data_IF_241077866614
#
_entry.id   IF_241077866614
#
_cell.length_a   1.000
_cell.length_b   1.000
_cell.length_c   1.000
_cell.angle_alpha   90.00
_cell.angle_beta   90.00
_cell.angle_gamma   90.00
#
_symmetry.space_group_name_H-M   'P 1'
#
loop_
_entity.id
_entity.type
_entity.pdbx_description
1 polymer ?
#
# COMPACT_ATOMS: atom_id res chain seq x y z
N UNK A 1 -23.43 -11.32 15.99
CA UNK A 1 -21.78 -10.49 15.94
C UNK A 1 -22.17 -9.22 15.37
N UNK A 2 -21.38 -7.76 15.86
CA UNK A 2 -22.13 -6.79 15.10
C UNK A 2 -21.36 -7.04 13.25
N UNK A 3 -21.82 -6.81 12.14
CA UNK A 3 -21.66 -6.55 10.94
C UNK A 3 -20.19 -6.23 10.67
N UNK A 4 -19.84 -5.07 11.93
CA UNK A 4 -18.48 -4.12 11.49
C UNK A 4 -17.92 -4.29 12.75
N UNK A 5 -16.52 -4.74 12.78
CA UNK A 5 -15.47 -4.21 13.81
C UNK A 5 -14.33 -3.05 13.56
N UNK A 6 -14.34 -2.19 14.38
CA UNK A 6 -13.09 -1.22 13.87
C UNK A 6 -12.27 -1.27 15.32
N UNK A 7 -10.51 -1.88 14.24
CA UNK A 7 -9.57 -1.08 15.56
C UNK A 7 -8.54 -0.18 14.82
N UNK A 8 -7.59 0.24 15.72
CA UNK A 8 -6.72 1.09 15.09
C UNK A 8 -5.49 0.41 15.32
N UNK A 9 -4.82 0.32 13.61
CA UNK A 9 -3.41 0.00 13.63
C UNK A 9 -2.42 1.30 13.49
N UNK A 10 -1.49 1.20 14.04
CA UNK A 10 0.10 2.25 14.97
C UNK A 10 0.46 2.43 12.90
N UNK A 11 0.04 1.77 12.16
CA UNK A 11 1.53 2.25 11.35
C UNK A 11 0.03 2.16 9.77
N UNK A 12 -1.22 1.73 10.03
CA UNK A 12 -1.73 1.98 8.59
C UNK A 12 -3.53 2.24 8.87
N UNK A 13 -3.36 2.72 10.06
CA UNK A 13 -5.15 3.45 10.38
C UNK A 13 -5.71 2.42 10.95
N UNK A 14 -7.43 2.98 10.53
CA UNK A 14 -8.75 2.53 11.27
C UNK A 14 -9.04 1.37 9.95
N UNK A 15 -8.51 0.09 10.67
CA UNK A 15 -9.30 -1.13 10.08
C UNK A 15 -10.68 -1.89 10.67
N UNK A 16 -11.66 -1.63 9.47
CA UNK A 16 -12.66 -1.73 9.54
C UNK A 16 -12.38 -3.64 8.82
N UNK A 17 -12.81 -4.25 9.66
CA UNK A 17 -13.77 -6.03 9.26
C UNK A 17 -14.83 -6.57 9.54
N UNK A 18 -15.68 -6.96 8.12
CA UNK A 18 -16.69 -7.30 7.91
C UNK A 18 -16.88 -8.16 8.14
N UNK A 19 -17.67 -9.09 8.97
CA UNK A 19 -18.44 -10.78 9.22
C UNK A 19 -18.77 -11.31 7.76
N UNK A 20 -18.38 -12.38 7.41
CA UNK A 20 -18.94 -12.86 6.21
C UNK A 20 -20.33 -13.13 6.00
N UNK A 21 -21.09 -13.04 7.22
CA UNK A 21 -22.73 -12.55 6.84
C UNK A 21 -23.29 -10.81 6.71
N UNK A 22 -22.39 -9.95 7.08
CA UNK A 22 -22.80 -8.80 7.01
C UNK A 22 -23.41 -8.29 5.68
N UNK A 23 -24.71 -7.28 5.75
CA UNK A 23 -25.14 -7.01 4.72
C UNK A 23 -24.28 -6.00 4.16
N UNK A 24 -25.40 -6.20 2.57
CA UNK A 24 -24.68 -5.19 1.06
C UNK A 24 -24.18 -3.94 2.00
N UNK A 25 -25.54 -3.02 2.61
CA UNK A 25 -25.02 -2.09 3.23
C UNK A 25 -24.00 -1.73 4.25
N UNK A 26 -23.03 -2.75 4.86
CA UNK A 26 -22.03 -2.41 5.50
C UNK A 26 -21.27 -2.29 4.56
N UNK A 27 -20.81 -2.67 3.80
CA UNK A 27 -19.88 -2.54 2.65
C UNK A 27 -19.73 -1.06 2.13
N UNK A 28 -21.22 -0.61 1.60
CA UNK A 28 -21.60 0.16 1.13
C UNK A 28 -21.30 1.71 2.18
N UNK A 29 -21.82 1.49 3.18
CA UNK A 29 -21.12 2.38 3.97
C UNK A 29 -20.04 2.64 4.44
N UNK A 30 -19.14 1.84 4.50
CA UNK A 30 -17.84 1.42 4.63
C UNK A 30 -17.37 2.18 3.54
N UNK A 31 -17.50 2.17 2.15
CA UNK A 31 -17.27 2.99 0.59
C UNK A 31 -17.20 4.67 1.04
N UNK A 32 -18.82 4.80 1.22
CA UNK A 32 -19.07 5.76 1.06
C UNK A 32 -18.61 6.86 2.39
N UNK A 33 -17.83 6.00 3.13
CA UNK A 33 -17.19 7.04 4.40
C UNK A 33 -15.54 6.77 4.30
N UNK A 34 -14.92 6.26 3.22
CA UNK A 34 -13.54 6.35 2.58
C UNK A 34 -12.93 5.17 3.14
N UNK A 35 -13.70 4.69 3.13
CA UNK A 35 -12.85 3.52 3.94
C UNK A 35 -13.11 2.35 2.49
N UNK A 36 -11.24 2.10 1.94
CA UNK A 36 -11.71 1.17 0.63
C UNK A 36 -11.22 0.06 1.09
N UNK A 37 -11.54 -0.89 0.39
CA UNK A 37 -11.43 -3.10 0.70
C UNK A 37 -10.38 -3.42 -0.50
N UNK A 38 -9.12 -3.41 0.03
CA UNK A 38 -8.05 -3.90 -0.81
C UNK A 38 -8.95 -5.26 -1.79
N UNK A 39 -8.09 -5.55 -2.74
CA UNK A 39 -8.44 -6.51 -2.69
C UNK A 39 -7.60 -8.36 -2.69
N UNK A 40 -8.58 -9.21 -2.06
CA UNK A 40 -8.05 -9.94 -1.61
C UNK A 40 -7.79 -9.85 0.17
N UNK A 41 -8.34 -9.12 0.53
CA UNK A 41 -8.36 -8.73 1.91
C UNK A 41 -9.60 -9.00 2.74
N UNK A 42 -9.85 -9.19 4.08
CA UNK A 42 -11.16 -9.47 4.48
C UNK A 42 -10.76 -8.31 5.72
N UNK A 43 -11.36 -6.97 5.23
CA UNK A 43 -11.16 -5.93 5.57
C UNK A 43 -10.93 -4.80 4.88
N UNK A 44 -11.83 -3.56 5.21
CA UNK A 44 -11.94 -2.68 4.46
C UNK A 44 -10.98 -1.54 5.47
N UNK A 45 -10.00 -0.52 4.68
CA UNK A 45 -8.55 0.06 5.30
C UNK A 45 -9.19 1.55 5.16
N UNK A 46 -9.59 2.30 6.52
CA UNK A 46 -9.22 4.09 6.22
C UNK A 46 -8.08 4.46 7.68
N UNK A 47 -7.22 4.71 6.06
CA UNK A 47 -5.47 5.05 6.74
C UNK A 47 -6.07 5.80 7.67
N UNK A 48 -4.50 5.74 8.41
CA UNK A 48 -4.16 7.23 9.05
C UNK A 48 -3.55 7.73 8.59
N UNK A 49 -4.23 8.90 8.01
CA UNK A 49 -3.34 9.65 7.66
C UNK A 49 -2.44 10.51 8.59
N UNK A 50 -1.72 10.67 8.63
CA UNK A 50 -0.60 11.52 9.12
C UNK A 50 -1.18 13.21 8.94
N UNK A 51 -2.55 13.15 7.78
CA UNK A 51 -2.60 14.00 7.13
C UNK A 51 -3.83 14.47 6.50
N UNK A 52 -4.98 13.37 6.96
CA UNK A 52 -6.66 13.91 6.75
C UNK A 52 -7.16 14.31 8.04
N UNK A 53 -7.07 15.88 8.09
CA UNK A 53 -6.88 16.69 9.23
C UNK A 53 -8.56 16.11 10.14
N UNK A 54 -9.52 15.36 9.70
CA UNK A 54 -10.18 14.82 10.70
C UNK A 54 -11.03 13.32 10.27
N UNK A 55 -10.00 12.46 10.12
CA UNK A 55 -10.52 11.04 10.50
C UNK A 55 -11.45 10.83 11.51
N UNK A 56 -11.11 11.61 12.97
CA UNK A 56 -11.94 11.76 13.98
C UNK A 56 -13.30 11.86 13.58
N UNK A 57 -13.88 13.01 12.94
CA UNK A 57 -14.89 13.65 12.41
C UNK A 57 -15.49 12.59 11.62
N UNK A 58 -15.51 11.94 10.42
CA UNK A 58 -15.15 11.03 9.40
C UNK A 58 -15.72 9.78 9.87
N UNK A 59 -14.91 9.18 11.35
CA UNK A 59 -15.50 8.38 11.96
C UNK A 59 -16.94 8.25 12.66
N UNK A 60 -16.94 9.76 13.50
CA UNK A 60 -17.91 10.34 14.11
C UNK A 60 -19.49 10.27 12.97
N UNK A 61 -19.00 11.07 11.72
CA UNK A 61 -19.86 10.34 10.81
C UNK A 61 -20.29 9.11 10.18
N UNK A 62 -19.18 8.30 10.22
CA UNK A 62 -19.43 6.72 10.28
C UNK A 62 -20.58 6.26 11.02
N UNK A 63 -19.60 6.63 12.41
CA UNK A 63 -21.05 5.60 13.49
C UNK A 63 -22.47 6.25 13.42
N UNK A 64 -22.84 7.33 13.17
CA UNK A 64 -23.72 8.67 13.21
C UNK A 64 -24.16 7.63 12.32
N UNK A 65 -24.05 7.50 11.06
CA UNK A 65 -24.88 6.91 9.89
C UNK A 65 -25.18 5.40 9.75
N UNK A 66 -24.02 4.93 9.90
CA UNK A 66 -24.55 3.35 10.78
C UNK A 66 -25.28 3.22 11.79
N UNK A 67 -25.57 3.84 12.76
CA UNK A 67 -26.63 3.93 13.86
C UNK A 67 -27.67 4.57 13.06
N UNK A 68 -27.91 5.70 12.22
CA UNK A 68 -29.42 5.43 11.37
C UNK A 68 -29.76 4.65 10.31
N UNK A 69 -28.60 4.12 9.89
CA UNK A 69 -29.22 2.68 9.29
C UNK A 69 -29.27 1.22 9.94
N UNK A 70 -29.26 1.40 11.29
CA UNK A 70 -29.39 0.51 12.08
C UNK A 70 -28.53 -1.01 11.57
N UNK A 71 -27.24 -0.85 11.28
CA UNK A 71 -25.62 -1.42 11.21
C UNK A 71 -24.64 -1.32 12.70
N UNK A 72 -25.15 -2.75 12.85
CA UNK A 72 -24.13 -2.76 14.30
C UNK A 72 -22.92 -2.55 13.91
N UNK A 73 -22.20 -1.52 14.37
CA UNK A 73 -20.89 -1.45 14.81
C UNK A 73 -19.76 -1.49 15.98
N UNK A 74 -19.10 -2.47 16.24
CA UNK A 74 -17.76 -3.00 17.54
C UNK A 74 -16.95 -2.27 17.27
N UNK A 75 -16.07 -1.87 18.00
CA UNK A 75 -15.08 -0.55 17.89
C UNK A 75 -14.55 -0.23 18.72
N UNK A 76 -12.98 -0.31 19.06
CA UNK A 76 -11.74 0.12 19.86
C UNK A 76 -10.77 0.91 19.37
N UNK A 77 -11.15 2.31 19.50
CA UNK A 77 -10.25 3.32 18.57
C UNK A 77 -9.80 4.06 19.71
N UNK A 78 -9.11 3.95 21.12
CA UNK A 78 -8.73 5.04 22.16
C UNK A 78 -7.48 5.96 21.65
N UNK A 79 -7.02 5.77 20.66
CA UNK A 79 -5.72 6.25 19.95
C UNK A 79 -6.39 7.78 19.10
N UNK A 80 -7.75 7.80 18.62
CA UNK A 80 -8.46 8.48 17.77
C UNK A 80 -9.95 9.23 18.70
N UNK A 81 -10.16 8.16 18.68
CA UNK A 81 -11.70 8.48 19.85
C UNK A 81 -11.24 8.06 20.82
N UNK A 82 -11.45 9.56 21.99
CA UNK A 82 -10.90 9.20 23.39
C UNK A 82 -11.39 8.75 24.14
N UNK A 83 -12.53 8.04 24.16
CA UNK A 83 -14.44 7.33 24.90
C UNK A 83 -14.65 6.31 23.97
N UNK A 84 -13.82 5.78 23.05
CA UNK A 84 -13.45 4.45 22.52
C UNK A 84 -13.98 3.10 23.24
N UNK A 85 -14.81 2.26 24.09
CA UNK A 85 -14.71 1.10 25.06
C UNK A 85 -14.04 0.01 24.79
N UNK A 86 -13.99 -0.83 25.58
CA UNK A 86 -13.17 -2.03 25.39
C UNK A 86 -12.08 -2.39 25.01
N UNK A 87 -11.15 -2.68 25.05
CA UNK A 87 -9.47 -2.91 25.14
C UNK A 87 -9.60 -4.43 24.18
N UNK A 88 -10.42 -5.14 24.62
CA UNK A 88 -10.61 -6.92 23.58
C UNK A 88 -10.85 -6.65 21.92
N UNK A 89 -11.75 -5.70 21.60
CA UNK A 89 -12.32 -5.50 20.46
C UNK A 89 -10.76 -5.13 19.45
N UNK A 90 -9.30 -4.05 19.87
CA UNK A 90 -8.83 -3.70 18.87
C UNK A 90 -7.60 -4.90 18.61
N UNK A 91 -7.26 -5.08 19.98
CA UNK A 91 -6.74 -6.32 19.63
C UNK A 91 -6.90 -7.45 18.68
N UNK A 92 -8.36 -8.28 18.79
CA UNK A 92 -9.14 -9.11 18.00
C UNK A 92 -8.72 -8.64 16.43
N UNK A 93 -8.98 -7.66 16.16
CA UNK A 93 -8.73 -6.82 14.21
C UNK A 93 -7.23 -6.96 14.35
N UNK A 94 -6.59 -6.71 15.05
CA UNK A 94 -4.98 -6.77 15.37
C UNK A 94 -4.39 -8.09 14.76
N UNK A 95 -5.16 -8.87 15.56
CA UNK A 95 -4.70 -10.65 15.96
C UNK A 95 -5.80 -11.18 14.13
N UNK A 96 -6.49 -10.67 13.48
CA UNK A 96 -7.06 -11.05 12.45
C UNK A 96 -6.34 -10.51 11.65
N UNK A 97 -6.19 -9.71 11.61
CA UNK A 97 -5.15 -8.80 10.45
C UNK A 97 -3.79 -10.00 10.30
N UNK A 98 -2.82 -10.12 11.19
CA UNK A 98 -1.92 -10.79 11.47
C UNK A 98 -1.93 -12.33 10.99
N UNK A 99 -3.01 -12.80 11.73
CA UNK A 99 -3.20 -13.90 10.95
C UNK A 99 -3.57 -13.99 9.59
N UNK A 100 -4.62 -13.43 8.81
CA UNK A 100 -5.19 -13.11 7.58
C UNK A 100 -3.48 -13.12 6.63
N UNK A 101 -2.50 -11.82 7.20
CA UNK A 101 -1.21 -11.78 6.54
C UNK A 101 -0.55 -12.83 6.29
N UNK A 102 -0.47 -13.70 7.63
CA UNK A 102 -0.12 -15.38 7.57
C UNK A 102 -0.54 -16.01 6.93
N UNK A 103 -1.52 -15.86 6.64
CA UNK A 103 -2.74 -17.13 5.87
C UNK A 103 -2.41 -16.90 4.33
N UNK A 104 -2.23 -15.49 3.98
CA UNK A 104 -2.14 -14.53 2.49
C UNK A 104 -0.46 -14.96 2.50
N UNK A 105 0.11 -15.04 3.52
CA UNK A 105 1.87 -15.73 3.90
C UNK A 105 1.87 -17.32 3.01
N UNK A 106 1.06 -17.99 3.84
CA UNK A 106 1.13 -18.97 3.41
C UNK A 106 0.49 -19.62 2.22
N UNK A 107 -0.45 -19.13 1.63
CA UNK A 107 -0.87 -19.22 0.25
C UNK A 107 -0.17 -18.82 -0.60
N UNK A 108 0.14 -17.36 -0.53
CA UNK A 108 1.65 -16.91 -1.53
C UNK A 108 2.71 -17.91 -1.10
N UNK A 109 3.13 -18.98 -0.13
CA UNK A 109 4.31 -19.74 -0.02
C UNK A 109 3.69 -20.68 -0.62
N UNK A 110 2.57 -21.51 -0.76
CA UNK A 110 2.24 -22.37 -1.74
C UNK A 110 2.01 -22.35 -3.21
N UNK A 111 1.53 -21.10 -3.68
CA UNK A 111 1.95 -20.35 -5.07
C UNK A 111 3.23 -19.90 -5.35
N UNK A 112 3.84 -19.28 -4.79
CA UNK A 112 5.22 -19.04 -4.73
C UNK A 112 6.46 -19.90 -4.83
N UNK A 113 6.31 -21.16 -4.14
CA UNK A 113 6.84 -22.48 -4.60
C UNK A 113 6.74 -22.90 -6.23
N UNK A 114 5.32 -22.62 -6.41
CA UNK A 114 4.84 -22.78 -7.79
C UNK A 114 5.37 -21.75 -8.85
N UNK A 115 6.28 -20.86 -8.10
CA UNK A 115 6.40 -19.17 -9.33
C UNK A 115 8.03 -19.33 -9.08
N UNK A 116 8.21 -19.78 -7.75
CA UNK A 116 9.96 -19.53 -8.02
C UNK A 116 10.92 -20.46 -9.03
N UNK A 117 10.13 -20.85 -10.05
CA UNK A 117 10.88 -21.81 -10.78
C UNK A 117 10.97 -21.12 -12.00
N UNK A 118 10.41 -19.64 -12.50
CA UNK A 118 9.72 -18.86 -13.28
C UNK A 118 9.99 -17.47 -13.77
N UNK A 119 10.24 -16.23 -12.58
CA UNK A 119 10.71 -14.95 -12.76
C UNK A 119 11.92 -14.79 -13.30
N UNK A 120 12.01 -14.08 -14.37
CA UNK A 120 12.85 -13.68 -14.67
C UNK A 120 14.16 -12.76 -13.17
N UNK A 121 15.46 -12.95 -13.26
CA UNK A 121 16.24 -12.58 -11.97
C UNK A 121 15.84 -11.15 -11.81
N UNK A 122 15.23 -10.24 -11.05
CA UNK A 122 14.82 -9.46 -10.43
C UNK A 122 15.61 -8.14 -10.87
N UNK A 123 17.23 -8.66 -10.15
CA UNK A 123 18.70 -8.28 -10.60
C UNK A 123 18.87 -7.75 -11.30
N UNK A 124 18.86 -8.94 -12.42
CA UNK A 124 19.56 -8.11 -14.22
C UNK A 124 18.49 -7.43 -14.52
N UNK A 125 16.72 -7.41 -14.18
CA UNK A 125 16.17 -6.43 -15.05
C UNK A 125 16.37 -5.24 -14.42
N UNK A 126 16.40 -5.49 -13.21
CA UNK A 126 16.98 -4.03 -12.42
C UNK A 126 18.43 -3.45 -12.84
N UNK A 127 19.39 -3.99 -12.89
CA UNK A 127 20.65 -3.82 -14.28
C UNK A 127 20.52 -3.39 -15.15
N UNK A 128 19.21 -3.91 -15.74
CA UNK A 128 19.42 -3.63 -17.25
C UNK A 128 18.61 -2.43 -17.54
N UNK A 129 17.43 -1.87 -16.61
CA UNK A 129 16.54 -0.75 -16.48
C UNK A 129 17.52 0.36 -16.66
N UNK A 130 18.32 0.19 -15.17
CA UNK A 130 19.42 1.25 -14.75
C UNK A 130 20.48 2.14 -15.66
N UNK A 131 21.03 0.95 -16.85
CA UNK A 131 21.58 1.16 -18.02
C UNK A 131 21.21 1.58 -19.00
N UNK A 132 19.29 1.65 -18.80
CA UNK A 132 18.49 2.56 -20.25
C UNK A 132 18.14 3.62 -19.82
N UNK A 133 17.64 3.73 -18.49
CA UNK A 133 16.95 5.14 -18.32
C UNK A 133 17.73 6.31 -18.42
N UNK A 134 17.58 7.51 -18.79
CA UNK A 134 18.23 8.41 -18.68
C UNK A 134 19.31 9.29 -17.82
N UNK A 135 20.19 9.39 -18.30
CA UNK A 135 21.06 9.85 -17.05
C UNK A 135 21.77 8.79 -16.19
N UNK A 136 22.43 8.74 -14.86
CA UNK A 136 22.86 7.82 -14.54
C UNK A 136 22.27 6.86 -13.19
N UNK A 137 21.98 6.10 -13.27
CA UNK A 137 20.95 5.20 -12.34
C UNK A 137 21.63 3.97 -12.02
N UNK A 138 21.83 4.09 -10.65
CA UNK A 138 22.16 2.78 -9.68
C UNK A 138 21.26 1.85 -9.59
N UNK A 139 21.22 0.62 -9.18
CA UNK A 139 20.24 0.10 -8.48
C UNK A 139 21.05 -1.05 -7.62
N UNK A 140 20.37 -1.19 -6.37
CA UNK A 140 20.61 -2.44 -5.00
C UNK A 140 18.94 -3.42 -5.00
N UNK A 141 19.36 -4.31 -4.82
CA UNK A 141 18.07 -5.04 -4.52
C UNK A 141 17.94 -5.73 -2.60
N UNK A 142 17.21 -5.32 -2.39
CA UNK A 142 16.80 -5.27 -0.70
C UNK A 142 16.26 -6.28 -0.81
N UNK A 143 16.42 -7.45 0.30
CA UNK A 143 15.39 -8.49 0.76
C UNK A 143 14.65 -7.99 1.90
N UNK A 144 13.48 -8.04 1.54
CA UNK A 144 12.42 -7.93 2.77
C UNK A 144 12.09 -9.17 3.15
N UNK A 145 12.52 -9.77 4.46
CA UNK A 145 12.95 -11.00 4.73
C UNK A 145 11.61 -11.77 5.74
N UNK A 146 11.57 -10.10 6.61
CA UNK A 146 11.11 -9.55 7.66
C UNK A 146 9.41 -8.93 7.39
N UNK A 147 8.38 -9.68 7.69
CA UNK A 147 7.64 -8.95 7.50
C UNK A 147 6.93 -7.43 8.11
N UNK A 148 7.48 -7.26 9.17
CA UNK A 148 7.68 -5.53 9.48
C UNK A 148 8.58 -4.54 8.59
N UNK A 149 9.50 -5.03 8.18
CA UNK A 149 10.24 -4.44 7.19
C UNK A 149 9.59 -3.75 6.07
N UNK A 150 8.61 -4.84 5.66
CA UNK A 150 7.88 -4.42 4.14
C UNK A 150 7.00 -3.26 4.26
N UNK A 151 6.16 -2.77 6.01
CA UNK A 151 5.49 -1.84 6.29
C UNK A 151 6.78 -0.68 6.62
N UNK A 152 7.23 -0.80 6.93
CA UNK A 152 8.12 0.11 7.76
C UNK A 152 8.81 0.99 5.31
N UNK A 153 9.27 0.08 4.90
CA UNK A 153 9.56 0.47 3.60
C UNK A 153 7.87 1.58 3.34
N UNK A 154 7.13 1.05 3.33
CA UNK A 154 5.54 1.68 2.87
C UNK A 154 5.81 3.05 3.14
N UNK A 155 5.95 3.48 3.58
CA UNK A 155 6.19 5.38 4.22
C UNK A 155 7.18 5.85 3.22
N UNK A 156 7.69 4.93 2.51
CA UNK A 156 8.70 5.36 1.75
C UNK A 156 8.40 5.48 0.22
N UNK A 157 7.27 5.22 -0.16
CA UNK A 157 6.54 4.60 -1.20
C UNK A 157 5.64 6.26 -1.78
N UNK A 158 5.75 6.91 -2.53
CA UNK A 158 5.26 8.16 -3.06
C UNK A 158 3.78 7.63 -4.07
N UNK A 159 3.85 6.51 -4.31
CA UNK A 159 2.24 5.84 -4.87
C UNK A 159 1.41 5.46 -4.28
N UNK A 160 -0.02 5.94 -4.19
CA UNK A 160 -0.98 5.61 -3.38
C UNK A 160 -1.92 5.27 -4.00
N UNK A 161 -1.38 4.28 -5.31
CA UNK A 161 -2.27 3.75 -5.78
C UNK A 161 -1.63 1.98 -6.27
N UNK A 162 -1.32 1.61 -7.57
CA UNK A 162 -1.38 0.30 -7.62
C UNK A 162 -0.03 -0.58 -7.35
N UNK A 163 1.02 0.37 -6.56
CA UNK A 163 2.20 -0.11 -6.36
C UNK A 163 1.69 -0.18 -4.15
N UNK A 164 1.17 1.20 -3.66
CA UNK A 164 0.70 0.67 -2.60
C UNK A 164 -0.10 -0.69 -2.29
N UNK A 165 -0.87 -0.18 -2.74
CA UNK A 165 -2.10 -1.62 -2.98
C UNK A 165 -1.21 -2.99 -3.32
N UNK A 166 -0.70 -3.01 -3.79
CA UNK A 166 0.43 -4.12 -3.89
C UNK A 166 1.03 -4.91 -2.80
N UNK A 167 2.03 -3.42 -2.39
CA UNK A 167 2.52 -3.62 -1.56
C UNK A 167 2.12 -3.83 -0.08
N UNK A 168 0.44 -4.08 -0.02
CA UNK A 168 0.13 -3.83 1.48
C UNK A 168 -0.79 -5.26 1.22
N UNK A 169 -0.98 -5.63 0.01
CA UNK A 169 -1.95 -7.03 -0.52
C UNK A 169 -0.88 -8.36 -0.80
N UNK A 170 0.15 -7.84 -1.29
CA UNK A 170 0.96 -9.45 -1.27
C UNK A 170 2.36 -9.16 -0.14
N UNK A 171 2.88 -9.96 -0.02
CA UNK A 171 4.38 -10.21 0.39
C UNK A 171 4.95 -10.27 -0.67
N UNK A 172 5.81 -8.97 -0.31
CA UNK A 172 7.18 -8.49 -1.68
C UNK A 172 8.83 -8.71 -0.77
N UNK A 173 8.86 -9.62 -1.02
CA UNK A 173 9.92 -10.73 -0.46
C UNK A 173 11.28 -9.85 -0.90
N UNK A 174 11.52 -9.16 -2.02
CA UNK A 174 13.09 -8.36 -2.52
C UNK A 174 11.66 -7.44 -3.24
N UNK A 175 12.82 -6.17 -3.46
CA UNK A 175 12.49 -4.88 -4.26
C UNK A 175 13.72 -4.34 -4.71
N UNK A 176 14.10 -4.19 -6.41
CA UNK A 176 14.73 -3.21 -6.36
C UNK A 176 14.68 -1.78 -6.00
N UNK A 177 15.87 -1.30 -5.45
CA UNK A 177 15.71 -0.02 -5.09
C UNK A 177 16.87 0.58 -6.31
N UNK A 178 16.14 1.62 -7.23
CA UNK A 178 17.55 2.26 -8.24
C UNK A 178 17.14 4.09 -8.08
N UNK A 179 18.80 3.96 -8.07
CA UNK A 179 18.90 5.38 -7.33
C UNK A 179 19.43 6.48 -8.72
N UNK A 180 18.42 7.33 -8.73
CA UNK A 180 18.82 8.22 -10.14
C UNK A 180 19.28 9.43 -9.86
N UNK A 181 19.28 10.32 -10.90
CA UNK A 181 19.56 11.89 -11.07
C UNK A 181 18.81 12.35 -10.18
N UNK A 182 19.42 13.94 -9.46
CA UNK A 182 18.65 14.56 -8.61
C UNK A 182 18.69 14.02 -7.54
N UNK A 183 18.81 13.18 -7.06
CA UNK A 183 18.29 11.70 -5.84
C UNK A 183 17.12 11.37 -5.86
N UNK A 184 16.51 11.46 -7.15
CA UNK A 184 15.57 10.17 -7.53
C UNK A 184 15.42 9.01 -7.04
N UNK A 185 14.30 8.48 -6.59
CA UNK A 185 14.53 7.18 -6.41
C UNK A 185 13.50 6.20 -7.03
N UNK A 186 13.33 5.01 -7.47
CA UNK A 186 12.39 4.44 -8.13
C UNK A 186 12.46 2.99 -7.29
N UNK A 187 11.30 2.47 -6.59
CA UNK A 187 11.23 0.74 -6.07
C UNK A 187 10.56 0.09 -7.09
N UNK A 188 11.10 -0.97 -7.58
CA UNK A 188 10.69 -2.24 -8.87
C UNK A 188 10.44 -3.68 -7.68
N UNK A 189 9.83 -4.30 -7.99
CA UNK A 189 8.67 -5.38 -7.45
C UNK A 189 7.87 -6.28 -8.70
N UNK A 190 8.35 -7.44 -8.54
CA UNK A 190 7.08 -8.55 -9.25
C UNK A 190 6.30 -8.04 -8.76
N UNK A 191 5.63 -7.75 -10.09
CA UNK A 191 3.58 -8.03 -10.34
C UNK A 191 2.88 -9.09 -9.77
N UNK A 192 2.32 -8.72 -8.08
CA UNK A 192 1.73 -9.54 -8.10
C UNK A 192 0.62 -10.70 -9.01
N UNK A 193 0.53 -11.97 -8.74
CA UNK A 193 -0.42 -12.36 -10.11
C UNK A 193 -0.49 -11.96 -11.70
N UNK A 194 1.36 -11.49 -11.53
CA UNK A 194 1.09 -11.31 -13.77
C UNK A 194 2.66 -11.73 -13.53
N UNK A 195 2.65 -12.75 -14.14
CA UNK A 195 4.42 -13.50 -13.77
C UNK A 195 5.81 -12.52 -14.51
N UNK A 196 5.23 -12.21 -15.72
CA UNK A 196 6.07 -11.63 -17.12
C UNK A 196 6.22 -10.08 -16.52
N UNK A 197 5.18 -9.26 -15.75
CA UNK A 197 5.46 -8.20 -15.24
C UNK A 197 5.64 -7.67 -13.93
N UNK A 198 6.44 -6.43 -14.21
CA UNK A 198 7.11 -5.74 -12.75
C UNK A 198 6.32 -4.45 -12.36
N UNK A 199 6.13 -4.24 -11.07
CA UNK A 199 5.95 -2.59 -10.72
C UNK A 199 6.82 -1.62 -10.77
N UNK A 200 6.89 -0.51 -11.07
CA UNK A 200 7.37 0.28 -10.95
C UNK A 200 7.22 1.81 -10.23
N UNK A 201 7.39 2.47 -9.51
CA UNK A 201 7.17 3.45 -8.63
C UNK A 201 8.33 3.97 -7.91
N UNK A 202 7.12 5.34 -7.71
CA UNK A 202 8.68 6.36 -7.01
C UNK A 202 8.61 6.58 -5.92
N UNK A 203 9.83 6.40 -5.18
CA UNK A 203 9.46 6.87 -3.67
C UNK A 203 10.03 8.32 -3.22
N UNK A 204 9.40 8.63 -2.23
CA UNK A 204 9.14 9.93 -1.23
C UNK A 204 10.75 10.46 -1.61
N UNK A 205 10.89 11.84 -1.63
CA UNK A 205 12.03 12.35 -2.02
C UNK A 205 12.76 12.74 -0.63
N UNK A 206 13.68 12.69 0.14
CA UNK A 206 14.55 12.38 0.92
C UNK A 206 14.87 14.22 1.23
N UNK A 207 14.78 13.85 2.08
CA UNK A 207 14.75 15.83 3.32
C UNK A 207 13.55 16.45 2.54
N UNK A 208 12.42 16.01 2.07
CA UNK A 208 11.07 16.82 1.98
C UNK A 208 10.16 16.20 2.81
N UNK A 209 9.92 16.90 3.67
CA UNK A 209 8.56 16.26 4.12
C UNK A 209 7.32 17.12 3.58
N UNK A 210 6.99 15.74 3.32
CA UNK A 210 5.12 16.04 2.63
C UNK A 210 4.52 14.89 2.98
N UNK A 211 3.37 15.03 2.59
CA UNK A 211 2.58 13.63 2.64
C UNK A 211 2.57 12.71 1.45
N UNK A 212 3.36 12.40 0.89
CA UNK A 212 3.51 11.48 -0.08
C UNK A 212 2.64 10.68 -0.34
N UNK A 213 1.59 9.79 0.58
CA UNK A 213 0.60 9.26 0.47
C UNK A 213 -0.52 9.96 0.01
N UNK A 214 -0.85 11.01 0.53
CA UNK A 214 -2.09 11.94 0.37
C UNK A 214 -2.22 12.38 -1.08
N UNK A 215 -0.64 12.52 -1.28
CA UNK A 215 -0.86 13.66 -2.48
C UNK A 215 -1.26 12.96 -3.67
N UNK A 216 -2.66 13.93 -4.23
CA UNK A 216 -3.49 13.78 -5.34
C UNK A 216 -2.43 13.89 -6.69
N UNK A 217 -0.87 14.55 -6.45
CA UNK A 217 -0.42 14.77 -7.45
C UNK A 217 0.71 13.73 -7.55
N UNK A 218 0.30 12.55 -6.86
CA UNK A 218 1.48 11.40 -6.67
C UNK A 218 1.79 10.84 -8.12
N UNK A 219 3.36 10.35 -8.57
CA UNK A 219 3.90 10.30 -9.60
C UNK A 219 3.53 8.45 -9.51
N UNK A 220 2.16 8.03 -10.31
CA UNK A 220 1.77 6.79 -9.60
C UNK A 220 2.57 5.49 -10.27
N UNK A 221 2.29 4.48 -9.99
CA UNK A 221 3.75 3.22 -10.31
C UNK A 221 2.37 2.92 -11.98
N UNK A 222 3.68 2.04 -12.56
CA UNK A 222 3.25 1.03 -13.58
C UNK A 222 3.77 -0.11 -13.61
N UNK A 223 2.93 -0.83 -14.34
CA UNK A 223 3.55 -1.99 -14.46
C UNK A 223 3.80 -1.69 -15.90
N UNK A 224 5.33 -2.44 -15.86
CA UNK A 224 6.11 -2.68 -17.27
C UNK A 224 6.36 -3.94 -17.66
N UNK A 225 6.51 -4.91 -18.98
CA UNK A 225 7.00 -6.23 -19.29
C UNK A 225 8.19 -6.08 -18.48
N UNK A 226 8.94 -7.47 -17.88
CA UNK A 226 9.96 -8.28 -17.48
C UNK A 226 11.10 -7.88 -18.67
N UNK A 227 10.95 -6.91 -19.27
CA UNK A 227 12.15 -7.12 -20.44
C UNK A 227 12.54 -6.04 -20.27
N UNK A 228 14.08 -5.77 -19.95
CA UNK A 228 14.55 -4.37 -19.21
C UNK A 228 14.80 -3.59 -20.64
N UNK A 229 14.57 -3.58 -21.83
CA UNK A 229 14.34 -3.02 -22.92
C UNK A 229 13.02 -1.88 -23.14
N UNK A 230 11.75 -2.81 -23.24
CA UNK A 230 10.68 -1.96 -23.00
C UNK A 230 10.12 -1.72 -21.78
N UNK A 231 10.94 -2.13 -20.51
CA UNK A 231 10.54 -1.35 -18.92
C UNK A 231 11.43 0.38 -19.34
N UNK A 232 12.41 -0.15 -19.63
CA UNK A 232 13.32 1.36 -19.47
C UNK A 232 12.31 2.06 -20.29
N UNK A 233 11.83 2.11 -21.80
CA UNK A 233 11.38 2.88 -22.28
C UNK A 233 10.17 3.63 -21.81
N UNK A 234 9.32 2.15 -21.14
CA UNK A 234 7.85 3.24 -20.65
C UNK A 234 8.04 3.71 -19.58
N UNK A 235 9.26 3.58 -18.83
CA UNK A 235 9.57 3.89 -17.31
C UNK A 235 9.69 5.76 -17.91
N UNK A 236 10.61 5.40 -18.60
CA UNK A 236 11.45 7.26 -19.31
C UNK A 236 10.31 7.98 -19.66
N UNK A 237 8.77 7.11 -20.55
CA UNK A 237 8.13 7.70 -21.18
C UNK A 237 6.73 8.34 -20.48
N UNK A 238 7.02 7.60 -19.00
CA UNK A 238 5.57 7.38 -18.33
C UNK A 238 5.64 8.03 -17.14
N UNK A 239 6.88 7.34 -16.42
CA UNK A 239 6.73 7.79 -14.94
C UNK A 239 7.59 8.65 -14.85
N UNK A 240 8.78 8.55 -15.15
CA UNK A 240 10.00 10.08 -15.07
C UNK A 240 9.59 11.47 -15.40
N UNK A 241 9.05 11.63 -16.67
CA UNK A 241 8.29 12.85 -16.36
C UNK A 241 7.33 13.41 -15.06
N UNK A 242 6.70 12.52 -14.30
CA UNK A 242 5.53 12.84 -13.64
C UNK A 242 5.96 13.05 -11.95
N UNK A 243 7.23 12.06 -12.31
CA UNK A 243 7.85 12.13 -11.03
C UNK A 243 8.76 13.29 -11.03
N UNK A 244 9.33 13.65 -12.09
CA UNK A 244 10.41 15.40 -11.88
C UNK A 244 9.04 16.09 -12.08
N UNK A 245 8.18 16.31 -12.67
CA UNK A 245 7.41 17.62 -12.22
C UNK A 245 6.66 17.69 -11.23
N UNK A 246 6.75 15.97 -10.19
CA UNK A 246 6.23 16.35 -9.19
C UNK A 246 7.07 16.80 -7.89
N UNK A 247 8.06 16.21 -8.54
CA UNK A 247 9.21 16.56 -7.15
C UNK A 247 9.73 18.11 -7.96
N UNK A 248 9.62 18.87 -9.02
CA UNK A 248 10.06 19.97 -9.20
C UNK A 248 8.66 20.78 -8.84
N UNK A 249 7.85 20.34 -8.36
CA UNK A 249 6.86 20.78 -7.62
C UNK A 249 6.79 21.08 -5.75
N UNK A 250 7.16 19.69 -5.16
CA UNK A 250 7.88 20.06 -3.38
C UNK A 250 9.32 20.85 -3.40
N UNK A 251 10.19 20.93 -4.42
CA UNK A 251 10.81 21.42 -4.07
C UNK A 251 11.01 23.35 -4.57
N UNK A 252 10.05 23.31 -5.17
CA UNK A 252 9.73 24.74 -5.43
C UNK A 252 8.27 25.00 -5.48
N UNK A 253 7.84 24.85 -4.03
CA UNK A 253 6.33 25.43 -3.56
C UNK A 253 5.76 26.69 -4.03
#
# INVERSE_FOLDING_TARGET
MPPISLGDHEQVGVIAVTSTDAPAAAHTLLAEHGFWRPRGVFGSILIHDRYDQDVPARLRRFLADADRQGIGVEYHLPRILADAGSPAAGKRVDELWRDNQQREYRRYQREAVRIATFGSDLESLAHGLCHRLPGEWACHVTDFADPDSQLDFFDDLWDNASLASAWMQFRVPRAAILTGPDRLELVMIDRPLHRDQVLVGALSLHGITHDYFGDDNAPHAIAVPSEAVRAAHTVSRRLLPRYHQAAQRLRHP
#
